data_IF_733244079589
#
_entry.id   IF_733244079589
#
_cell.length_a   1.000
_cell.length_b   1.000
_cell.length_c   1.000
_cell.angle_alpha   90.00
_cell.angle_beta   90.00
_cell.angle_gamma   90.00
#
_symmetry.space_group_name_H-M   'P 1'
#
loop_
_entity.id
_entity.type
_entity.pdbx_description
1 polymer ?
#
# COMPACT_ATOMS: atom_id res chain seq x y z
N UNK A 1 94.36 -28.70 2.25
CA UNK A 1 93.45 -29.14 1.62
C UNK A 1 92.04 -28.41 2.05
N UNK A 2 91.63 -27.27 1.59
CA UNK A 2 90.62 -26.11 1.69
C UNK A 2 89.32 -26.87 1.28
N UNK A 3 88.10 -27.15 2.08
CA UNK A 3 86.99 -27.13 1.44
C UNK A 3 86.09 -25.70 1.63
N UNK A 4 86.03 -25.20 0.76
CA UNK A 4 85.04 -23.78 0.96
C UNK A 4 83.81 -24.82 0.75
N UNK A 5 82.61 -24.39 1.79
CA UNK A 5 81.62 -24.43 2.06
C UNK A 5 80.53 -23.51 1.32
N UNK A 6 79.70 -23.52 -0.09
CA UNK A 6 79.01 -22.66 -0.21
C UNK A 6 77.18 -23.21 0.68
N UNK A 7 76.74 -21.88 1.02
CA UNK A 7 75.86 -21.30 1.98
C UNK A 7 74.86 -20.90 0.90
N UNK A 8 73.97 -21.66 0.21
CA UNK A 8 72.66 -20.85 -0.50
C UNK A 8 72.03 -20.37 0.42
N UNK A 9 71.83 -19.08 0.52
CA UNK A 9 70.59 -18.65 0.95
C UNK A 9 69.12 -18.20 0.19
N UNK A 10 68.33 -19.54 0.15
CA UNK A 10 67.14 -19.27 -0.24
C UNK A 10 66.22 -18.39 0.27
N UNK A 11 65.91 -16.87 -0.06
CA UNK A 11 65.09 -16.10 0.12
C UNK A 11 63.05 -16.65 -0.18
N UNK A 12 62.86 -16.99 0.78
CA UNK A 12 61.11 -17.54 0.67
C UNK A 12 60.41 -16.13 0.45
N UNK A 13 59.81 -15.75 -0.39
CA UNK A 13 59.05 -14.69 -0.70
C UNK A 13 57.47 -14.86 -0.48
N UNK A 14 57.04 -14.54 0.62
CA UNK A 14 55.70 -14.83 0.96
C UNK A 14 54.78 -14.06 -0.07
N UNK A 15 53.67 -14.01 -0.44
CA UNK A 15 52.96 -13.74 -1.18
C UNK A 15 51.88 -12.74 -0.38
N UNK A 16 52.06 -11.53 -0.13
CA UNK A 16 51.36 -10.09 0.90
C UNK A 16 49.98 -10.18 -0.01
N UNK A 17 49.15 -11.08 0.44
CA UNK A 17 47.60 -10.84 -0.38
C UNK A 17 47.11 -9.39 0.34
N UNK A 18 46.86 -9.27 -0.93
CA UNK A 18 46.34 -7.37 -1.04
C UNK A 18 44.91 -7.74 -0.67
N UNK A 19 44.48 -7.47 0.77
CA UNK A 19 42.81 -7.37 0.43
C UNK A 19 42.69 -6.07 -0.05
N UNK A 20 41.84 -6.02 -1.02
CA UNK A 20 40.94 -4.67 -1.40
C UNK A 20 40.00 -4.63 -0.44
N UNK A 21 39.80 -3.39 -0.32
CA UNK A 21 39.45 -3.10 1.01
C UNK A 21 37.87 -2.51 0.36
N UNK A 22 36.90 -3.34 0.22
CA UNK A 22 35.22 -2.97 0.04
C UNK A 22 34.92 -1.82 0.61
N UNK A 23 34.64 -0.94 -0.98
CA UNK A 23 34.16 0.26 -0.67
C UNK A 23 32.88 0.60 -0.09
N UNK A 24 32.48 0.79 1.68
CA UNK A 24 30.94 0.56 1.55
C UNK A 24 30.25 1.15 0.17
N UNK A 25 28.98 0.37 0.22
CA UNK A 25 27.99 0.49 -0.52
C UNK A 25 27.12 1.85 -0.28
N UNK A 26 27.62 3.13 -1.48
CA UNK A 26 26.82 4.14 -1.01
C UNK A 26 25.09 3.89 -0.71
N UNK A 27 24.84 4.13 0.63
CA UNK A 27 22.76 3.72 1.14
C UNK A 27 22.30 4.53 -0.09
N UNK A 28 21.61 3.79 -1.02
CA UNK A 28 20.79 4.39 -2.01
C UNK A 28 19.74 5.53 -1.36
N UNK A 29 19.73 6.33 -2.28
CA UNK A 29 18.68 7.48 -1.45
C UNK A 29 17.35 7.01 -1.69
N UNK A 30 16.72 6.48 -0.40
CA UNK A 30 15.02 6.72 -0.45
C UNK A 30 14.19 7.75 -0.96
N UNK A 31 13.34 7.34 -2.03
CA UNK A 31 12.64 8.62 -2.26
C UNK A 31 11.08 8.21 -1.47
N UNK A 32 10.61 8.51 -0.61
CA UNK A 32 9.72 8.48 0.46
C UNK A 32 8.43 9.32 0.13
N UNK A 33 7.68 8.70 -0.44
CA UNK A 33 6.20 9.20 -0.76
C UNK A 33 5.11 8.61 0.10
N UNK A 34 4.06 9.11 -0.16
CA UNK A 34 2.62 8.61 0.73
C UNK A 34 1.43 8.81 -0.64
N UNK A 35 0.60 7.56 -0.40
CA UNK A 35 -0.71 7.49 -1.28
C UNK A 35 -1.39 7.66 -0.37
N UNK A 36 -2.92 7.80 -0.21
CA UNK A 36 -4.00 7.57 0.34
C UNK A 36 -5.74 7.39 -0.35
N UNK A 37 -5.82 6.15 0.21
CA UNK A 37 -7.13 5.50 -0.51
C UNK A 37 -8.36 4.97 0.50
N UNK A 38 -9.13 5.45 -0.14
CA UNK A 38 -10.88 4.87 0.63
C UNK A 38 -11.83 3.84 -0.25
N UNK A 39 -11.15 2.80 0.89
CA UNK A 39 -11.75 1.40 0.04
C UNK A 39 -13.42 0.74 1.10
N UNK A 40 -13.80 1.63 2.19
CA UNK A 40 -15.11 1.19 2.94
C UNK A 40 -13.65 0.70 3.96
N UNK A 41 -14.32 0.01 5.00
CA UNK A 41 -13.67 -0.47 6.29
C UNK A 41 -12.14 -0.63 5.81
N UNK A 42 -11.17 0.27 7.01
CA UNK A 42 -10.04 0.47 6.57
C UNK A 42 -9.38 -0.91 7.47
N UNK A 43 -9.65 -1.50 8.52
CA UNK A 43 -9.32 -2.57 8.69
C UNK A 43 -8.84 -3.73 7.75
N UNK A 44 -9.96 -3.79 6.54
CA UNK A 44 -9.53 -4.24 5.31
C UNK A 44 -9.40 -3.96 4.30
N UNK A 45 -8.57 -2.88 4.58
CA UNK A 45 -7.80 -2.46 3.20
C UNK A 45 -6.42 -2.43 3.66
N UNK A 46 -6.15 -2.66 4.69
CA UNK A 46 -4.67 -2.23 5.27
C UNK A 46 -4.07 -3.88 5.00
N UNK A 47 -4.06 -4.82 5.14
CA UNK A 47 -3.74 -6.17 4.87
C UNK A 47 -2.92 -6.55 3.42
N UNK A 48 -4.08 -5.57 2.18
CA UNK A 48 -3.28 -6.05 0.78
C UNK A 48 -2.61 -5.04 0.63
N UNK A 49 -2.11 -4.25 1.29
CA UNK A 49 -1.27 -3.08 1.10
C UNK A 49 -0.05 -3.34 1.89
N UNK A 50 -0.25 -3.98 3.04
CA UNK A 50 0.72 -4.44 3.89
C UNK A 50 1.37 -5.79 3.58
N UNK A 51 1.14 -6.40 2.67
CA UNK A 51 1.39 -7.80 2.08
C UNK A 51 2.65 -7.69 0.93
N UNK A 52 2.98 -6.15 0.58
CA UNK A 52 3.74 -5.62 -0.06
C UNK A 52 5.11 -5.00 -0.01
N UNK A 53 4.88 -5.21 2.01
CA UNK A 53 6.04 -4.33 2.27
C UNK A 53 7.34 -4.87 2.07
N UNK A 54 7.78 -6.13 1.72
CA UNK A 54 8.83 -6.60 0.87
C UNK A 54 9.23 -5.71 -0.46
N UNK A 55 8.29 -5.17 -1.32
CA UNK A 55 8.15 -4.91 -2.83
C UNK A 55 8.19 -3.22 -2.95
N UNK A 56 8.38 -2.60 -1.50
CA UNK A 56 8.93 -0.93 -1.40
C UNK A 56 7.79 -0.24 -0.51
N UNK A 57 6.87 -0.87 0.05
CA UNK A 57 5.75 -0.34 0.94
C UNK A 57 6.90 -0.59 2.21
N UNK A 58 6.82 1.18 2.88
CA UNK A 58 7.47 0.97 4.52
C UNK A 58 6.62 0.90 5.73
N UNK A 59 5.54 1.42 5.19
CA UNK A 59 4.66 1.11 6.23
C UNK A 59 2.74 1.73 6.17
N UNK A 60 1.88 1.31 6.56
CA UNK A 60 0.62 1.98 6.44
C UNK A 60 -0.50 2.15 7.85
N UNK A 61 -0.87 3.38 7.54
CA UNK A 61 -1.69 3.74 8.79
C UNK A 61 -2.57 4.22 8.07
N UNK A 62 -3.98 3.34 8.85
CA UNK A 62 -5.45 3.92 8.85
C UNK A 62 -6.02 4.87 9.44
N UNK A 63 -7.12 5.59 8.99
CA UNK A 63 -7.24 7.59 9.53
C UNK A 63 -8.45 7.37 8.83
N UNK A 64 -8.12 9.35 9.03
CA UNK A 64 -9.49 9.79 7.94
C UNK A 64 -9.21 10.75 7.10
N UNK A 65 -9.94 11.35 5.76
CA UNK A 65 -9.52 11.82 5.04
C UNK A 65 -10.51 12.36 3.89
N UNK A 66 -10.67 13.83 3.55
CA UNK A 66 -11.32 13.95 2.29
C UNK A 66 -12.38 14.85 3.00
N UNK A 67 -12.69 14.92 4.40
CA UNK A 67 -13.94 15.57 5.31
C UNK A 67 -13.48 17.32 5.18
N UNK A 68 -13.97 17.89 6.71
CA UNK A 68 -13.93 19.20 6.95
C UNK A 68 -13.69 19.35 8.03
N UNK A 69 -14.20 18.37 9.16
CA UNK A 69 -13.54 18.55 10.45
C UNK A 69 -12.23 18.29 10.58
N UNK A 70 -11.85 18.72 11.53
CA UNK A 70 -10.10 19.15 12.01
C UNK A 70 -10.28 18.33 13.08
N UNK A 71 -8.80 16.91 13.05
CA UNK A 71 -8.93 16.06 14.26
C UNK A 71 -10.29 15.31 14.42
N UNK A 72 -10.47 14.89 13.20
CA UNK A 72 -12.39 13.76 13.91
C UNK A 72 -11.20 12.36 14.41
N UNK A 73 -12.45 12.20 15.01
CA UNK A 73 -12.85 10.77 16.07
C UNK A 73 -12.73 9.83 14.82
N UNK A 74 -13.24 9.19 15.48
CA UNK A 74 -14.10 7.77 15.02
C UNK A 74 -15.54 7.64 15.15
N UNK A 75 -15.55 7.77 16.49
CA UNK A 75 -17.28 8.68 16.87
C UNK A 75 -18.09 9.53 15.48
N UNK A 76 -17.30 10.14 15.74
CA UNK A 76 -17.41 11.27 15.22
C UNK A 76 -17.81 11.35 13.53
N UNK A 77 -17.03 10.67 12.93
CA UNK A 77 -16.70 9.72 11.12
C UNK A 77 -17.63 9.11 11.05
N UNK A 78 -18.02 8.09 12.17
CA UNK A 78 -19.36 7.08 11.91
C UNK A 78 -20.33 7.52 12.33
N UNK A 79 -20.68 8.36 13.21
CA UNK A 79 -21.83 9.31 13.08
C UNK A 79 -22.42 9.92 11.49
N UNK A 80 -20.85 10.34 10.95
CA UNK A 80 -21.63 10.95 9.37
C UNK A 80 -21.24 12.38 9.89
N UNK A 81 -21.81 12.79 8.63
CA UNK A 81 -21.33 14.64 8.42
C UNK A 81 -20.41 15.40 8.88
N UNK A 82 -19.52 14.53 9.01
CA UNK A 82 -17.65 14.89 9.01
C UNK A 82 -17.30 15.46 7.36
N UNK A 83 -17.92 14.61 6.45
CA UNK A 83 -17.69 14.65 5.21
C UNK A 83 -15.44 13.72 5.00
N UNK A 84 -15.82 13.27 5.97
CA UNK A 84 -14.24 12.18 6.28
C UNK A 84 -14.63 10.42 5.55
N UNK A 85 -13.86 10.14 5.10
CA UNK A 85 -13.60 8.76 4.37
C UNK A 85 -12.64 8.02 5.47
N UNK A 86 -13.19 6.64 5.80
CA UNK A 86 -11.96 5.89 6.47
C UNK A 86 -11.30 5.49 5.08
N UNK A 87 -9.78 5.83 5.53
CA UNK A 87 -8.85 5.41 4.39
C UNK A 87 -7.65 4.82 4.69
N UNK A 88 -6.86 4.80 4.12
CA UNK A 88 -5.73 3.86 4.43
C UNK A 88 -4.67 5.10 3.86
N UNK A 89 -3.51 5.34 4.94
CA UNK A 89 -2.38 6.28 4.05
C UNK A 89 -0.96 4.98 4.03
N UNK A 90 -0.90 4.46 2.97
CA UNK A 90 0.52 3.82 2.24
C UNK A 90 1.67 4.44 2.05
N UNK A 91 2.74 4.78 2.99
CA UNK A 91 3.79 5.02 3.00
C UNK A 91 4.90 4.53 2.04
N UNK A 92 5.33 4.67 1.08
CA UNK A 92 6.24 3.63 0.05
C UNK A 92 8.02 4.23 -0.48
N UNK A 93 8.55 3.91 -0.75
CA UNK A 93 9.92 4.26 -1.53
C UNK A 93 9.71 4.34 -2.62
N UNK A 94 9.57 4.89 -3.34
CA UNK A 94 9.41 5.60 -5.14
C UNK A 94 10.18 4.60 -6.11
N UNK A 95 11.68 4.88 -4.89
CA UNK A 95 12.82 3.79 -6.11
C UNK A 95 12.24 2.30 -6.27
N UNK A 96 11.53 2.31 -5.60
CA UNK A 96 11.31 0.48 -5.39
C UNK A 96 9.42 0.42 -5.80
N UNK A 97 9.11 0.94 -5.70
CA UNK A 97 7.47 0.61 -5.91
C UNK A 97 6.48 2.11 -6.01
N UNK A 98 6.29 2.42 -7.62
CA UNK A 98 5.35 3.83 -7.59
C UNK A 98 3.59 4.15 -7.58
N UNK A 99 3.38 5.19 -7.54
CA UNK A 99 2.07 5.60 -7.16
C UNK A 99 1.01 4.42 -7.93
N UNK A 100 1.07 4.40 -9.58
CA UNK A 100 0.52 3.89 -10.36
C UNK A 100 0.64 2.08 -10.26
N UNK A 101 1.61 1.45 -9.06
CA UNK A 101 1.48 0.05 -9.03
C UNK A 101 0.63 -0.27 -7.82
N UNK A 102 0.26 0.76 -7.07
CA UNK A 102 -0.50 0.68 -5.91
C UNK A 102 -2.14 0.70 -6.27
N UNK A 103 -2.43 1.39 -7.95
CA UNK A 103 -3.50 1.34 -8.17
C UNK A 103 -4.27 -0.01 -8.46
N UNK A 104 -3.83 -0.77 -8.78
CA UNK A 104 -4.32 -1.99 -8.63
C UNK A 104 -4.54 -3.01 -8.03
N UNK A 105 -3.78 -3.07 -6.92
CA UNK A 105 -4.44 -3.25 -5.71
C UNK A 105 -5.24 -2.83 -4.87
N UNK A 106 -5.63 -1.42 -5.04
CA UNK A 106 -6.70 -0.46 -4.46
C UNK A 106 -7.93 -1.23 -4.92
N UNK A 107 -7.86 -1.24 -6.50
CA UNK A 107 -9.08 -1.58 -6.81
C UNK A 107 -9.55 -3.13 -6.88
N UNK A 108 -8.81 -3.77 -6.86
CA UNK A 108 -9.25 -5.14 -6.45
C UNK A 108 -9.79 -5.39 -5.12
N UNK A 109 -9.49 -4.68 -4.23
CA UNK A 109 -10.15 -4.80 -2.99
C UNK A 109 -11.34 -3.94 -2.78
N UNK A 110 -12.06 -3.26 -3.77
CA UNK A 110 -13.42 -2.54 -3.45
C UNK A 110 -14.46 -3.23 -4.63
N UNK A 111 -15.54 -2.44 -4.16
CA UNK A 111 -16.68 -2.46 -5.02
C UNK A 111 -17.02 -1.31 -6.21
N UNK A 112 -16.57 -1.13 -7.38
CA UNK A 112 -16.67 0.54 -7.68
C UNK A 112 -17.24 1.03 -8.38
N UNK A 113 -18.56 0.06 -7.73
CA UNK A 113 -20.42 0.41 -8.21
C UNK A 113 -21.29 0.33 -7.10
N UNK A 114 -20.55 0.48 -5.66
CA UNK A 114 -21.64 0.82 -4.89
C UNK A 114 -21.09 2.23 -3.98
N UNK A 115 -21.99 3.07 -4.51
CA UNK A 115 -22.59 4.65 -4.22
C UNK A 115 -22.06 4.71 -2.87
N UNK A 116 -23.60 3.86 -1.80
CA UNK A 116 -23.06 3.84 -0.81
C UNK A 116 -22.62 3.26 0.33
N UNK A 117 -21.51 3.16 0.11
CA UNK A 117 -20.42 2.22 0.89
C UNK A 117 -19.55 1.07 0.42
N UNK A 118 -19.15 0.58 0.78
CA UNK A 118 -18.50 -1.07 0.67
C UNK A 118 -18.99 -2.29 1.38
N UNK A 119 -19.52 -3.10 0.67
CA UNK A 119 -20.26 -4.11 1.01
C UNK A 119 -21.12 -4.10 2.10
N UNK A 120 -21.12 -4.31 3.21
CA UNK A 120 -22.02 -4.27 4.53
C UNK A 120 -21.89 -2.98 4.92
N UNK A 121 -20.69 -2.34 5.36
CA UNK A 121 -20.36 -1.01 5.50
C UNK A 121 -21.18 -0.16 4.32
N UNK A 122 -22.55 0.67 4.92
CA UNK A 122 -22.81 1.68 4.78
C UNK A 122 -22.68 3.30 5.63
N UNK A 123 -22.66 4.13 4.72
CA UNK A 123 -22.84 5.53 4.74
C UNK A 123 -20.84 6.11 3.74
N UNK A 124 -21.29 7.71 4.02
CA UNK A 124 -20.44 8.40 3.41
C UNK A 124 -19.08 8.24 3.70
N UNK A 125 -18.87 7.81 4.80
CA UNK A 125 -17.00 7.12 5.61
C UNK A 125 -16.97 6.21 4.94
N UNK A 126 -17.86 5.19 4.13
CA UNK A 126 -16.91 4.17 3.97
C UNK A 126 -17.15 4.11 2.36
N UNK A 127 -17.61 5.10 1.88
CA UNK A 127 -17.72 5.33 0.04
C UNK A 127 -16.03 5.12 -0.74
N UNK A 128 -15.88 4.66 -2.06
CA UNK A 128 -14.95 4.54 -2.07
C UNK A 128 -14.39 5.58 -2.82
N UNK A 129 -12.64 6.34 -2.41
CA UNK A 129 -12.38 7.43 -3.30
C UNK A 129 -10.80 7.01 -3.47
N UNK A 130 -10.09 7.31 -4.51
CA UNK A 130 -8.25 7.58 -4.78
C UNK A 130 -7.95 9.06 -4.52
N UNK A 131 -7.32 9.71 -3.71
CA UNK A 131 -7.17 10.98 -3.14
C UNK A 131 -5.49 11.43 -4.19
N UNK A 132 -5.61 12.16 -5.45
CA UNK A 132 -3.85 13.02 -5.71
C UNK A 132 -3.73 13.79 -4.97
N UNK A 133 -2.23 13.79 -5.07
CA UNK A 133 -1.42 15.23 -4.65
C UNK A 133 -1.05 15.90 -5.72
N UNK A 134 -1.06 15.09 -7.00
CA UNK A 134 -0.39 16.42 -8.21
C UNK A 134 -1.13 15.91 -8.98
N UNK A 135 -0.78 16.61 -10.62
CA UNK A 135 -1.48 16.18 -11.65
C UNK A 135 -1.25 15.00 -12.75
N UNK A 136 -0.12 14.16 -12.04
CA UNK A 136 0.79 12.92 -12.37
C UNK A 136 0.08 11.90 -11.36
N UNK A 137 0.18 11.86 -10.53
CA UNK A 137 -1.26 10.97 -10.02
C UNK A 137 -2.78 10.74 -10.14
N UNK A 138 -2.99 12.38 -10.51
CA UNK A 138 -4.58 12.58 -10.87
C UNK A 138 -4.61 12.01 -12.43
N UNK A 139 -3.52 11.99 -13.26
CA UNK A 139 -3.36 10.96 -14.50
C UNK A 139 -3.51 9.72 -14.66
N UNK A 140 -2.66 9.21 -13.54
CA UNK A 140 -2.66 8.06 -13.59
C UNK A 140 -3.60 6.95 -12.85
N UNK A 141 -4.37 7.51 -11.84
CA UNK A 141 -6.30 7.58 -11.55
C UNK A 141 -6.69 7.19 -12.69
N UNK A 142 -6.87 8.21 -13.98
CA UNK A 142 -7.62 8.27 -15.10
C UNK A 142 -7.29 6.74 -15.81
N UNK A 143 -6.29 6.84 -16.23
CA UNK A 143 -5.56 5.86 -16.94
C UNK A 143 -5.65 4.74 -15.94
N UNK A 144 -5.55 4.03 -14.77
CA UNK A 144 -6.33 3.16 -14.18
C UNK A 144 -7.32 3.09 -14.19
N UNK A 145 -8.46 3.40 -14.29
CA UNK A 145 -9.42 3.59 -14.49
C UNK A 145 -10.14 3.12 -16.10
N UNK A 146 -9.55 3.72 -16.85
CA UNK A 146 -9.90 3.48 -18.67
C UNK A 146 -9.23 1.80 -18.75
N UNK A 147 -8.37 1.27 -17.86
CA UNK A 147 -8.03 -0.22 -17.47
C UNK A 147 -8.44 -1.16 -16.79
N UNK A 148 -9.62 -0.80 -16.03
CA UNK A 148 -10.40 -1.84 -15.51
C UNK A 148 -11.10 -2.55 -16.16
N UNK A 149 -11.50 -2.42 -17.58
CA UNK A 149 -12.04 -3.85 -17.82
C UNK A 149 -10.69 -4.56 -18.57
N UNK A 150 -9.61 -4.44 -18.50
CA UNK A 150 -8.46 -5.32 -18.99
C UNK A 150 -8.33 -6.00 -17.39
N UNK A 151 -8.70 -5.56 -16.03
CA UNK A 151 -8.11 -6.29 -15.20
C UNK A 151 -9.66 -7.28 -14.61
N UNK A 152 -10.02 -7.38 -15.35
CA UNK A 152 -11.81 -8.14 -15.10
C UNK A 152 -12.88 -7.70 -14.31
N UNK A 153 -13.05 -6.36 -14.45
CA UNK A 153 -14.19 -5.64 -14.19
C UNK A 153 -14.91 -5.34 -15.34
N UNK A 154 -16.00 -5.71 -15.05
CA UNK A 154 -17.85 -6.00 -15.79
C UNK A 154 -17.65 -4.04 -15.88
N UNK A 155 -17.86 -3.81 -17.41
CA UNK A 155 -17.83 -2.85 -17.90
C UNK A 155 -18.96 -2.10 -17.99
N UNK A 156 -20.08 -2.55 -17.79
CA UNK A 156 -21.67 -2.58 -18.34
C UNK A 156 -22.09 -1.51 -16.97
N UNK A 157 -21.34 -1.52 -15.82
CA UNK A 157 -21.57 -0.34 -15.20
C UNK A 157 -21.10 0.71 -15.00
N UNK A 158 -21.73 1.56 -14.49
CA UNK A 158 -20.67 3.55 -13.81
C UNK A 158 -20.30 3.05 -12.25
N UNK A 159 -18.77 2.91 -12.99
CA UNK A 159 -17.60 3.34 -11.76
C UNK A 159 -18.21 4.47 -10.73
N UNK A 160 -18.53 4.78 -9.53
CA UNK A 160 -18.93 5.51 -8.91
C UNK A 160 -17.54 5.63 -7.90
N UNK A 161 -16.56 5.10 -8.22
CA UNK A 161 -15.42 5.38 -7.23
C UNK A 161 -14.76 7.34 -7.53
N UNK A 162 -14.81 8.05 -6.32
CA UNK A 162 -14.57 9.17 -6.64
C UNK A 162 -12.98 9.39 -7.17
N UNK A 163 -12.90 10.39 -7.39
CA UNK A 163 -11.00 10.82 -8.34
C UNK A 163 -10.89 12.29 -6.93
N UNK A 164 -10.27 12.54 -5.86
CA UNK A 164 -10.32 13.85 -4.99
C UNK A 164 -9.00 13.94 -4.92
N UNK A 165 -8.87 15.45 -4.70
CA UNK A 165 -7.42 15.87 -3.63
C UNK A 165 -7.47 15.44 -3.18
N UNK A 166 -5.95 15.34 -2.40
CA UNK A 166 -5.84 14.73 -1.27
C UNK A 166 -6.01 15.55 -0.35
N UNK A 167 -6.58 16.01 0.53
CA UNK A 167 -6.47 16.93 2.01
C UNK A 167 -5.42 16.04 3.31
N UNK A 168 -5.59 16.58 4.29
CA UNK A 168 -5.35 16.37 5.48
C UNK A 168 -5.65 14.82 5.85
N UNK A 169 -4.50 14.00 6.12
CA UNK A 169 -4.57 12.87 6.66
C UNK A 169 -4.45 12.96 8.12
N UNK A 170 -5.64 12.47 8.83
CA UNK A 170 -5.76 12.62 10.35
C UNK A 170 -5.66 11.03 10.79
N UNK A 171 -4.76 10.42 11.62
CA UNK A 171 -4.06 9.38 11.66
C UNK A 171 -5.61 8.46 12.75
N UNK A 172 -6.28 7.53 12.56
CA UNK A 172 -7.12 6.93 13.18
C UNK A 172 -6.21 6.38 14.37
N UNK A 173 -7.03 6.27 15.94
CA UNK A 173 -6.82 5.61 17.16
C UNK A 173 -5.76 4.45 16.64
N UNK A 174 -5.21 4.31 17.63
CA UNK A 174 -4.23 3.15 17.72
C UNK A 174 -4.74 1.83 17.76
N UNK A 175 -5.91 1.64 18.24
CA UNK A 175 -6.70 0.56 18.39
C UNK A 175 -7.33 0.14 16.99
N UNK A 176 -6.90 0.86 15.94
CA UNK A 176 -7.70 0.51 14.92
C UNK A 176 -6.34 0.06 13.98
N UNK A 177 -5.40 0.49 14.39
CA UNK A 177 -4.16 0.18 13.97
C UNK A 177 -3.38 -0.98 13.60
N UNK A 178 -3.38 -1.84 12.74
CA UNK A 178 -2.91 -3.40 12.00
C UNK A 178 -3.99 -4.22 12.58
N UNK A 179 -5.57 -3.76 12.63
CA UNK A 179 -6.50 -4.28 13.63
C UNK A 179 -6.35 -5.83 13.18
N UNK A 180 -5.76 -5.92 12.14
CA UNK A 180 -6.14 -7.73 11.52
C UNK A 180 -4.86 -8.34 12.09
N UNK A 181 -4.04 -8.25 12.60
CA UNK A 181 -3.27 -8.31 13.39
C UNK A 181 -3.50 -8.57 14.85
N UNK A 182 -3.79 -7.62 15.39
CA UNK A 182 -4.21 -7.60 16.91
C UNK A 182 -5.39 -8.61 17.10
N UNK A 183 -6.31 -8.29 16.29
CA UNK A 183 -7.23 -9.26 16.61
C UNK A 183 -7.63 -9.83 15.18
N UNK A 184 -7.08 -10.91 15.46
CA UNK A 184 -6.96 -11.76 14.41
C UNK A 184 -8.45 -12.28 13.23
N UNK A 185 -9.57 -12.87 14.75
CA UNK A 185 -10.10 -13.82 14.84
C UNK A 185 -11.52 -12.88 14.59
N UNK A 186 -11.30 -11.87 15.02
CA UNK A 186 -12.47 -10.94 15.37
C UNK A 186 -12.60 -10.29 13.94
N UNK A 187 -11.36 -10.13 13.50
CA UNK A 187 -11.27 -9.59 11.62
C UNK A 187 -11.87 -10.60 10.75
N UNK A 188 -11.66 -11.91 10.90
CA UNK A 188 -11.40 -12.81 9.65
C UNK A 188 -13.48 -12.84 9.89
N UNK A 189 -13.67 -12.91 10.93
CA UNK A 189 -15.02 -13.39 11.48
C UNK A 189 -15.97 -11.96 10.85
N UNK A 190 -15.93 -10.50 10.85
CA UNK A 190 -16.57 -9.46 10.35
C UNK A 190 -16.37 -9.59 8.84
N UNK A 191 -15.07 -9.50 8.22
CA UNK A 191 -14.89 -9.77 6.87
C UNK A 191 -15.51 -10.58 6.07
N UNK A 192 -15.57 -11.89 6.71
CA UNK A 192 -16.45 -12.73 6.18
C UNK A 192 -18.18 -12.77 6.46
N UNK A 193 -18.65 -12.54 7.52
CA UNK A 193 -19.63 -11.84 7.63
C UNK A 193 -20.37 -10.36 6.99
N UNK A 194 -19.78 -9.41 6.07
CA UNK A 194 -19.88 -8.90 5.96
C UNK A 194 -19.83 -9.07 4.11
N UNK A 195 -19.25 -10.32 3.93
CA UNK A 195 -19.71 -10.94 2.61
C UNK A 195 -18.63 -10.43 1.69
N UNK A 196 -17.56 -9.74 2.05
CA UNK A 196 -16.59 -8.74 1.65
C UNK A 196 -16.22 -9.45 0.46
N UNK A 197 -15.52 -10.79 0.47
CA UNK A 197 -14.71 -11.92 -0.61
C UNK A 197 -15.28 -12.26 -1.55
N UNK A 198 -17.03 -12.92 -1.15
CA UNK A 198 -17.79 -13.24 -2.22
C UNK A 198 -17.52 -12.01 -3.26
N UNK A 199 -18.40 -11.11 -2.51
CA UNK A 199 -18.77 -9.28 -3.47
C UNK A 199 -17.51 -9.51 -4.43
N UNK A 200 -16.12 -9.17 -4.03
CA UNK A 200 -14.95 -9.10 -5.15
C UNK A 200 -15.21 -10.07 -6.09
N UNK A 201 -15.03 -11.14 -5.60
CA UNK A 201 -15.00 -12.26 -6.65
C UNK A 201 -16.38 -11.97 -7.48
N UNK A 202 -17.66 -11.90 -7.66
CA UNK A 202 -18.03 -11.61 -8.41
C UNK A 202 -18.13 -9.93 -9.07
N UNK A 203 -17.23 -9.58 -8.51
CA UNK A 203 -16.94 -8.02 -9.69
C UNK A 203 -15.93 -8.01 -10.29
N UNK A 204 -15.42 -8.71 -9.98
CA UNK A 204 -13.43 -8.88 -10.72
C UNK A 204 -13.13 -10.33 -10.87
N UNK A 205 -14.31 -10.95 -10.93
CA UNK A 205 -14.25 -12.31 -12.04
C UNK A 205 -14.65 -12.35 -13.26
N UNK A 206 -14.10 -12.51 -14.11
CA UNK A 206 -14.77 -12.61 -15.47
C UNK A 206 -14.65 -14.14 -15.45
N UNK A 207 -16.17 -14.16 -15.31
CA UNK A 207 -17.04 -15.67 -16.25
C UNK A 207 -15.75 -16.15 -17.04
N UNK A 208 -14.90 -17.09 -16.28
CA UNK A 208 -14.42 -17.97 -17.39
C UNK A 208 -15.53 -18.91 -18.04
N UNK A 209 -15.65 -18.33 -20.07
CA UNK A 209 -16.42 -18.88 -20.67
C UNK A 209 -15.48 -19.86 -21.18
#
# INVERSE_FOLDING_TARGET
>A
MNTLLLIFLVSLATPQFLFAKEAPLAKEKQNIQTAVFAGGCFWCMQPPFDALKSRGIIYTSVGYSGGQTVNPTYEQTSAGGTGHREVIQVTYDATKIIFKDLLPIFWKNIDPYDSKGQFCDKGEQYTSAVFYANDNEKRDIEDSIKKLGKMGLKTDKKIVTLVLPLKTFYKGEEYHQAYYEKNPVRYKYYRYSCGRDARLKEVWETSSN
#
